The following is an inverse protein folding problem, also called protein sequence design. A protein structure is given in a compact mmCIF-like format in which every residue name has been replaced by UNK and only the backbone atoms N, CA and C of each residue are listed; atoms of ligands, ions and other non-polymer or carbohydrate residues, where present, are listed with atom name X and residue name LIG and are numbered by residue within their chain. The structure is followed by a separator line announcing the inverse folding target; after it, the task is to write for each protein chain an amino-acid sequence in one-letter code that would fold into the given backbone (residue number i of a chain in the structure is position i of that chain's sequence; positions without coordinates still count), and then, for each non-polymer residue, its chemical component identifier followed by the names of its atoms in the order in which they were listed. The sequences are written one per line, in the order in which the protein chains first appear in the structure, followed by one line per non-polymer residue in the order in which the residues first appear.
data_IF_356351032588
#
_entry.id   IF_356351032588
#
_cell.length_a   1.000
_cell.length_b   1.000
_cell.length_c   1.000
_cell.angle_alpha   90.00
_cell.angle_beta   90.00
_cell.angle_gamma   90.00
#
_symmetry.space_group_name_H-M   'P 1'
#
loop_
_entity.id
_entity.type
_entity.pdbx_description
1 polymer ?
#
# COMPACT_ATOMS: atom_id res chain seq x y z
N UNK A 1 5.86 4.63 -3.47
CA UNK A 1 6.12 3.04 -2.99
C UNK A 1 6.84 2.12 -4.16
N UNK A 2 7.34 2.51 -5.02
CA UNK A 2 7.90 1.29 -6.13
C UNK A 2 9.49 0.69 -5.38
N UNK A 3 10.07 1.22 -4.53
CA UNK A 3 11.10 0.73 -3.72
C UNK A 3 10.89 0.03 -2.37
N UNK A 4 9.77 0.09 -2.01
CA UNK A 4 9.64 -0.65 -0.76
C UNK A 4 9.46 0.35 0.68
N UNK A 5 9.65 1.72 0.28
CA UNK A 5 9.64 2.56 1.11
C UNK A 5 8.33 3.44 2.02
N UNK A 6 8.14 3.22 3.15
CA UNK A 6 6.99 3.51 3.84
C UNK A 6 6.48 5.29 2.99
N UNK A 7 5.65 5.63 2.67
CA UNK A 7 4.58 6.97 2.06
C UNK A 7 3.15 7.29 2.42
N UNK A 8 3.21 8.86 2.70
CA UNK A 8 1.89 9.07 2.48
C UNK A 8 0.96 8.78 1.37
N UNK A 9 -0.13 8.45 1.88
CA UNK A 9 -1.25 8.46 1.06
C UNK A 9 -2.47 9.04 1.12
N UNK A 10 -3.15 9.72 0.51
CA UNK A 10 -4.28 10.85 1.01
C UNK A 10 -5.71 9.27 1.20
N UNK A 11 -6.00 9.61 1.84
CA UNK A 11 -7.36 8.63 2.92
C UNK A 11 -6.91 7.41 2.50
N UNK A 12 -5.70 6.70 3.01
CA UNK A 12 -5.30 5.72 3.73
C UNK A 12 -6.42 5.19 4.62
N UNK A 13 -6.72 4.58 5.27
CA UNK A 13 -7.13 3.77 6.34
C UNK A 13 -6.20 4.38 7.50
N UNK A 14 -6.98 4.08 8.60
CA UNK A 14 -6.06 5.05 9.95
C UNK A 14 -5.24 3.90 10.74
N UNK A 15 -6.05 2.36 10.47
CA UNK A 15 -5.02 1.69 11.26
C UNK A 15 -5.21 0.68 10.27
N UNK A 16 -4.31 -0.74 10.26
CA UNK A 16 -4.48 -2.04 10.11
C UNK A 16 -3.85 -2.32 8.33
N UNK A 17 -4.28 -3.39 8.07
CA UNK A 17 -4.15 -4.21 6.50
C UNK A 17 -5.10 -3.24 5.58
N UNK A 18 -4.65 -3.07 4.51
CA UNK A 18 -5.07 -2.45 3.30
C UNK A 18 -5.05 -3.48 2.21
N UNK A 19 -6.17 -3.40 1.01
CA UNK A 19 -5.14 -3.88 -0.59
C UNK A 19 -4.98 -2.71 -1.37
N UNK A 20 -3.67 -2.30 -2.28
CA UNK A 20 -3.53 -1.77 -2.94
C UNK A 20 -3.97 -2.20 -4.35
N UNK A 21 -4.35 -1.36 -4.92
CA UNK A 21 -5.16 -1.38 -6.53
C UNK A 21 -3.83 -0.11 -7.26
N UNK A 22 -3.63 -0.67 -8.77
CA UNK A 22 -3.22 0.50 -9.25
C UNK A 22 -4.19 0.89 -10.64
N UNK A 23 -4.00 0.76 -11.87
CA UNK A 23 -4.71 1.78 -12.83
C UNK A 23 -5.29 0.02 -12.98
N UNK A 24 -6.82 -0.09 -13.92
CA UNK A 24 -7.97 -0.43 -14.21
C UNK A 24 -8.46 -1.56 -13.04
N UNK A 25 -8.05 -1.24 -11.73
CA UNK A 25 -8.45 -1.85 -10.63
C UNK A 25 -7.55 -3.28 -10.35
N UNK A 26 -6.38 -3.25 -11.02
CA UNK A 26 -5.22 -4.16 -11.20
C UNK A 26 -4.63 -4.07 -9.60
N UNK A 27 -5.00 -5.58 -9.02
CA UNK A 27 -4.78 -5.37 -7.41
C UNK A 27 -3.22 -5.89 -7.74
N UNK A 28 -2.21 -4.98 -7.07
CA UNK A 28 -1.26 -4.69 -6.93
C UNK A 28 -0.45 -5.56 -5.56
N UNK A 29 -0.96 -5.64 -4.34
CA UNK A 29 -1.40 -6.65 -3.55
C UNK A 29 -1.47 -5.79 -2.07
N UNK A 30 -0.77 -6.36 -1.04
CA UNK A 30 -1.31 -5.86 0.63
C UNK A 30 -0.48 -4.59 1.05
N UNK A 31 -0.40 -3.52 1.92
CA UNK A 31 0.01 -2.53 2.14
C UNK A 31 -0.48 -3.04 4.17
N UNK A 32 0.29 -2.35 5.29
CA UNK A 32 -0.42 -2.16 6.19
C UNK A 32 0.07 -0.30 6.67
N UNK A 33 -0.51 0.23 7.47
CA UNK A 33 -1.17 1.41 8.13
C UNK A 33 0.39 1.30 9.76
N UNK A 34 1.44 1.90 9.60
CA UNK A 34 2.28 2.38 10.39
C UNK A 34 1.85 2.94 11.97
N UNK A 35 2.51 2.82 13.08
CA UNK A 35 2.04 3.99 14.11
C UNK A 35 2.03 5.27 13.55
N UNK A 36 3.26 5.91 12.92
CA UNK A 36 3.84 6.90 12.18
C UNK A 36 2.50 7.60 11.60
N UNK A 37 1.59 7.00 10.47
CA UNK A 37 0.19 7.20 9.83
C UNK A 37 0.71 6.69 8.22
N UNK A 38 1.69 6.25 8.36
CA UNK A 38 2.40 6.21 6.70
C UNK A 38 2.11 4.61 6.47
N UNK A 39 2.05 4.47 5.23
CA UNK A 39 2.04 3.32 4.63
C UNK A 39 2.82 2.61 3.89
N UNK A 40 2.70 1.35 4.82
CA UNK A 40 4.15 0.39 3.55
C UNK A 40 3.39 -0.76 3.29
N UNK A 41 3.98 -1.19 1.83
CA UNK A 41 3.79 -2.52 1.10
C UNK A 41 4.82 -3.24 2.21
N UNK A 42 3.77 -4.22 1.85
CA UNK A 42 4.29 -5.78 2.88
C UNK A 42 4.50 -6.98 1.65
N UNK A 43 3.68 -6.91 0.70
CA UNK A 43 3.69 -7.86 -0.03
C UNK A 43 2.91 -7.21 -1.50
N UNK A 44 3.91 -7.09 -2.31
CA UNK A 44 3.82 -6.86 -3.82
C UNK A 44 3.80 -7.46 -4.95
N UNK A 45 3.05 -8.19 -5.76
CA UNK A 45 3.20 -8.93 -7.17
C UNK A 45 4.07 -8.05 -7.92
N UNK A 46 4.55 -8.31 -8.78
CA UNK A 46 4.91 -8.17 -9.78
C UNK A 46 4.07 -8.08 -10.91
N UNK A 47 3.42 -6.65 -11.35
CA UNK A 47 2.49 -6.75 -12.39
C UNK A 47 2.96 -7.32 -13.43
N UNK A 48 2.42 -8.12 -14.22
CA UNK A 48 2.30 -8.67 -15.83
C UNK A 48 2.30 -7.58 -16.64
#
# INVERSE_FOLDING_TARGET
MRHGHPVFVPKAPQTGWFCIYGPDDLFLGMGEVLDDGRVAPRRLFAAL
#
